data_IF_161424280417
#
_entry.id   IF_161424280417
#
_cell.length_a   1.000
_cell.length_b   1.000
_cell.length_c   1.000
_cell.angle_alpha   90.00
_cell.angle_beta   90.00
_cell.angle_gamma   90.00
#
_symmetry.space_group_name_H-M   'P 1'
#
loop_
_entity.id
_entity.type
_entity.pdbx_description
1 polymer ?
#
# COMPACT_ATOMS: atom_id res chain seq x y z
N UNK A 1 -8.99 49.09 -57.58
CA UNK A 1 -9.47 49.02 -56.45
C UNK A 1 -8.83 48.13 -55.35
N UNK A 2 -8.13 48.57 -54.28
CA UNK A 2 -7.68 47.57 -53.52
C UNK A 2 -8.83 47.09 -52.98
N UNK A 3 -8.42 46.06 -52.23
CA UNK A 3 -8.63 45.15 -51.43
C UNK A 3 -7.46 44.65 -50.43
N UNK A 4 -7.81 45.36 -49.17
CA UNK A 4 -6.70 45.48 -48.14
C UNK A 4 -7.09 44.58 -47.41
N UNK A 5 -6.41 42.84 -47.84
CA UNK A 5 -6.35 41.44 -46.88
C UNK A 5 -5.72 42.19 -45.83
N UNK A 6 -6.39 42.46 -44.93
CA UNK A 6 -6.39 42.82 -43.20
C UNK A 6 -6.28 41.55 -42.60
N UNK A 7 -5.10 41.36 -42.32
CA UNK A 7 -4.25 40.33 -41.71
C UNK A 7 -4.48 40.73 -40.18
N UNK A 8 -5.33 40.43 -39.69
CA UNK A 8 -5.83 41.03 -38.51
C UNK A 8 -4.85 39.95 -37.20
N UNK A 9 -4.14 40.62 -36.45
CA UNK A 9 -2.60 39.93 -35.84
C UNK A 9 -3.69 38.80 -34.73
N UNK A 10 -3.27 37.92 -34.97
CA UNK A 10 -3.78 36.67 -33.78
C UNK A 10 -2.91 36.45 -32.81
N UNK A 11 -2.35 37.29 -31.74
CA UNK A 11 -1.14 37.22 -31.14
C UNK A 11 -2.25 37.51 -29.56
N UNK A 12 -3.01 36.67 -28.32
CA UNK A 12 -3.88 36.95 -27.30
C UNK A 12 -5.14 36.74 -27.79
N UNK A 13 -5.76 35.48 -27.90
CA UNK A 13 -6.97 34.77 -28.22
C UNK A 13 -7.11 34.36 -27.00
N UNK A 14 -7.72 35.01 -26.39
CA UNK A 14 -8.19 34.64 -24.66
C UNK A 14 -9.63 35.33 -24.60
N UNK A 15 -10.46 34.66 -23.64
CA UNK A 15 -11.39 35.34 -22.54
C UNK A 15 -10.96 36.45 -21.62
N UNK A 16 -11.41 37.55 -21.60
CA UNK A 16 -10.85 38.71 -20.78
C UNK A 16 -12.43 38.61 -19.29
N UNK A 17 -13.69 37.49 -19.40
CA UNK A 17 -14.63 37.36 -18.36
C UNK A 17 -14.17 36.25 -18.25
N UNK A 18 -14.61 35.23 -16.95
CA UNK A 18 -15.11 34.26 -16.42
C UNK A 18 -16.51 33.66 -16.85
N UNK A 19 -17.05 34.13 -16.97
CA UNK A 19 -18.62 34.02 -17.30
C UNK A 19 -18.95 33.92 -18.94
N UNK A 20 -17.86 34.48 -19.58
CA UNK A 20 -17.76 34.32 -21.39
C UNK A 20 -18.48 32.89 -22.10
N UNK A 21 -18.16 31.63 -21.08
CA UNK A 21 -18.55 30.30 -21.59
C UNK A 21 -19.98 30.05 -21.15
N UNK A 22 -20.72 30.49 -20.21
CA UNK A 22 -22.03 31.10 -19.95
C UNK A 22 -22.26 31.44 -20.55
N UNK A 23 -21.95 33.00 -20.97
CA UNK A 23 -22.82 33.64 -21.63
C UNK A 23 -22.79 33.56 -23.02
N UNK A 24 -22.17 32.91 -23.59
CA UNK A 24 -22.05 32.07 -25.08
C UNK A 24 -23.10 31.13 -25.07
N UNK A 25 -23.07 30.30 -24.17
CA UNK A 25 -24.25 29.26 -24.29
C UNK A 25 -25.73 29.68 -24.26
N UNK A 26 -25.80 30.87 -23.40
CA UNK A 26 -26.81 31.45 -23.46
C UNK A 26 -27.36 32.49 -24.39
N UNK A 27 -26.66 32.51 -25.78
CA UNK A 27 -26.67 32.99 -27.05
C UNK A 27 -26.53 34.93 -26.92
N UNK A 28 -25.61 35.18 -26.14
CA UNK A 28 -24.94 36.62 -25.81
C UNK A 28 -24.25 36.58 -27.35
N UNK A 29 -23.72 36.20 -27.54
CA UNK A 29 -22.51 35.96 -28.79
C UNK A 29 -23.37 36.75 -29.93
N UNK A 30 -24.62 36.34 -29.81
CA UNK A 30 -25.61 36.94 -31.14
C UNK A 30 -26.55 38.48 -30.35
N UNK A 31 -26.78 38.22 -29.19
CA UNK A 31 -27.34 39.29 -28.54
C UNK A 31 -26.98 40.22 -28.13
N UNK A 32 -25.53 40.27 -27.91
CA UNK A 32 -24.63 41.48 -27.26
C UNK A 32 -23.04 41.27 -28.31
N UNK A 33 -23.17 41.38 -29.65
CA UNK A 33 -21.41 41.12 -30.30
C UNK A 33 -20.81 42.19 -29.74
N UNK A 34 -21.67 43.27 -29.87
CA UNK A 34 -20.34 44.54 -29.43
C UNK A 34 -19.91 44.20 -27.83
N UNK A 35 -20.26 43.36 -26.81
CA UNK A 35 -19.40 43.45 -25.75
C UNK A 35 -18.74 42.08 -25.86
N UNK A 36 -19.53 41.24 -26.49
CA UNK A 36 -18.46 39.68 -26.43
C UNK A 36 -17.66 39.71 -27.35
N UNK A 37 -17.59 40.31 -28.56
CA UNK A 37 -16.50 40.82 -29.13
C UNK A 37 -15.32 41.30 -28.49
N UNK A 38 -15.09 41.55 -27.73
CA UNK A 38 -14.50 42.51 -26.86
C UNK A 38 -13.86 41.75 -25.78
N UNK A 39 -14.62 40.80 -25.26
CA UNK A 39 -14.15 40.37 -24.08
C UNK A 39 -14.80 38.64 -24.03
N UNK A 40 -15.24 38.48 -25.22
CA UNK A 40 -15.39 36.68 -24.89
C UNK A 40 -15.17 36.34 -26.58
N UNK A 41 -13.71 36.78 -26.57
CA UNK A 41 -13.31 36.04 -28.27
C UNK A 41 -13.12 34.23 -28.26
N UNK A 42 -12.78 34.41 -27.40
CA UNK A 42 -12.54 32.73 -27.78
C UNK A 42 -14.02 32.04 -27.56
N UNK A 43 -14.70 32.33 -26.03
CA UNK A 43 -15.73 31.87 -26.33
C UNK A 43 -17.14 31.70 -27.30
N UNK A 44 -17.28 32.99 -28.27
CA UNK A 44 -17.51 33.47 -29.09
C UNK A 44 -16.89 32.75 -30.63
N UNK A 45 -15.97 31.87 -30.67
CA UNK A 45 -15.31 31.28 -31.57
C UNK A 45 -15.13 32.84 -32.85
N UNK A 46 -14.67 34.08 -32.02
CA UNK A 46 -14.32 35.23 -32.98
C UNK A 46 -12.90 34.96 -33.26
N UNK A 47 -11.92 34.48 -32.25
CA UNK A 47 -10.37 33.37 -33.02
C UNK A 47 -10.41 32.57 -31.93
N UNK A 48 -9.62 31.36 -32.81
CA UNK A 48 -9.23 30.51 -31.79
C UNK A 48 -8.05 30.84 -31.21
N UNK A 49 -8.09 29.84 -29.34
CA UNK A 49 -6.85 29.83 -28.73
C UNK A 49 -5.37 29.86 -29.85
N UNK A 50 -3.97 30.29 -29.44
CA UNK A 50 -3.30 29.82 -29.87
C UNK A 50 -2.84 28.58 -29.82
N UNK A 51 -2.83 27.48 -30.59
CA UNK A 51 -2.78 25.72 -30.50
C UNK A 51 -1.57 26.18 -29.59
N UNK A 52 -1.28 25.14 -28.41
CA UNK A 52 -0.33 24.94 -27.73
C UNK A 52 0.61 24.68 -29.18
N UNK A 53 1.63 25.34 -29.52
CA UNK A 53 2.71 25.39 -30.59
C UNK A 53 2.49 24.56 -31.54
N UNK A 54 1.21 24.98 -32.61
CA UNK A 54 0.84 23.39 -33.24
C UNK A 54 1.99 22.81 -34.23
N UNK A 55 1.60 21.76 -33.99
CA UNK A 55 2.72 20.53 -34.41
C UNK A 55 2.04 20.56 -35.96
N UNK A 56 2.96 20.98 -36.91
CA UNK A 56 2.27 20.76 -38.16
C UNK A 56 3.80 21.54 -39.29
N UNK A 57 3.58 20.84 -40.31
CA UNK A 57 4.14 20.97 -41.46
C UNK A 57 3.76 22.05 -42.10
N UNK A 58 4.96 23.47 -42.03
CA UNK A 58 4.54 24.36 -43.04
C UNK A 58 4.65 24.24 -44.76
N UNK A 59 5.53 23.31 -44.92
CA UNK A 59 6.01 23.20 -45.74
C UNK A 59 5.61 21.98 -46.65
N UNK A 60 5.19 21.49 -47.63
CA UNK A 60 4.84 20.47 -48.01
C UNK A 60 5.81 19.55 -48.70
N UNK A 61 7.34 19.86 -49.04
CA UNK A 61 8.61 19.44 -49.53
C UNK A 61 9.13 18.84 -47.96
N UNK A 62 8.69 19.37 -46.40
CA UNK A 62 9.17 18.90 -45.32
C UNK A 62 9.31 16.81 -45.50
N UNK A 63 9.04 16.32 -46.01
CA UNK A 63 9.02 14.78 -46.22
C UNK A 63 10.03 14.48 -46.84
N UNK A 64 10.45 15.29 -47.91
CA UNK A 64 11.71 15.13 -49.21
C UNK A 64 12.95 15.63 -48.17
N UNK A 65 12.75 16.85 -47.83
CA UNK A 65 13.95 17.11 -46.55
C UNK A 65 14.03 16.64 -45.86
N UNK A 66 12.80 15.90 -44.82
CA UNK A 66 13.62 14.68 -43.69
C UNK A 66 14.19 13.72 -44.21
N UNK A 67 13.88 12.75 -45.59
CA UNK A 67 14.49 11.97 -46.14
C UNK A 67 16.16 12.32 -46.66
N UNK A 68 16.41 13.98 -46.84
CA UNK A 68 17.90 13.98 -47.06
C UNK A 68 18.54 14.45 -45.84
N UNK A 69 18.04 14.48 -44.61
CA UNK A 69 18.96 14.51 -43.63
C UNK A 69 19.09 16.33 -43.06
N UNK A 70 18.18 17.20 -43.52
CA UNK A 70 17.83 18.32 -43.03
C UNK A 70 17.17 18.52 -42.26
N UNK A 71 16.70 17.40 -41.12
CA UNK A 71 16.16 17.68 -39.65
C UNK A 71 17.76 17.98 -38.81
N UNK A 72 18.56 17.32 -39.10
CA UNK A 72 20.15 17.44 -38.46
C UNK A 72 20.85 18.53 -39.23
N UNK A 73 21.11 18.79 -40.61
CA UNK A 73 21.41 19.46 -41.22
C UNK A 73 21.41 21.28 -41.13
N UNK A 74 20.12 21.44 -41.12
CA UNK A 74 19.56 22.87 -41.02
C UNK A 74 18.39 22.54 -40.05
N UNK A 75 18.77 22.29 -38.88
CA UNK A 75 17.91 22.29 -37.47
C UNK A 75 17.04 23.27 -37.09
N UNK A 76 17.14 24.53 -37.45
CA UNK A 76 17.00 25.93 -37.07
C UNK A 76 15.67 25.81 -38.24
N UNK A 77 16.06 25.77 -39.35
CA UNK A 77 14.69 25.98 -40.75
C UNK A 77 14.04 24.85 -40.44
N UNK A 78 14.25 23.54 -40.25
CA UNK A 78 13.44 22.35 -40.45
C UNK A 78 12.73 22.91 -38.84
N UNK A 79 12.86 23.18 -37.64
CA UNK A 79 12.32 22.96 -36.70
C UNK A 79 11.17 23.99 -36.60
N UNK A 80 11.22 25.63 -37.64
CA UNK A 80 10.42 26.15 -37.79
C UNK A 80 9.18 25.62 -38.80
N UNK A 81 9.44 24.88 -39.57
CA UNK A 81 8.73 24.68 -40.88
C UNK A 81 8.08 23.44 -41.14
N UNK A 82 8.93 22.25 -40.32
CA UNK A 82 8.96 21.22 -40.33
C UNK A 82 8.59 20.43 -39.56
N UNK A 83 8.09 20.81 -38.17
CA UNK A 83 8.59 20.32 -36.81
C UNK A 83 7.96 18.73 -36.90
N UNK A 84 6.56 18.14 -37.55
CA UNK A 84 6.17 17.23 -37.43
C UNK A 84 6.93 16.24 -37.92
N UNK A 85 7.05 16.85 -39.58
CA UNK A 85 8.20 15.51 -39.85
C UNK A 85 9.41 15.15 -39.75
N UNK A 86 10.18 16.15 -38.64
CA UNK A 86 10.97 15.46 -37.66
C UNK A 86 11.38 14.94 -36.20
N UNK A 87 9.70 15.10 -36.67
CA UNK A 87 9.56 14.27 -34.97
C UNK A 87 10.00 15.12 -33.78
N UNK A 88 9.20 16.79 -34.02
CA UNK A 88 9.66 17.48 -32.99
C UNK A 88 8.76 17.95 -31.92
N UNK A 89 8.13 17.34 -32.53
CA UNK A 89 6.01 17.86 -32.12
C UNK A 89 6.32 17.14 -30.71
N UNK A 90 5.53 17.93 -29.46
CA UNK A 90 5.58 17.34 -28.15
C UNK A 90 4.49 16.21 -28.08
N UNK A 91 4.64 15.21 -27.33
CA UNK A 91 4.05 13.99 -27.28
C UNK A 91 3.80 14.60 -25.71
N UNK A 92 2.27 14.61 -25.31
CA UNK A 92 2.20 14.35 -23.96
C UNK A 92 2.26 12.88 -23.47
N UNK A 93 2.34 12.87 -22.19
CA UNK A 93 2.19 11.52 -21.43
C UNK A 93 1.33 11.26 -21.50
N UNK A 94 0.86 9.83 -21.35
CA UNK A 94 -0.31 9.44 -20.95
C UNK A 94 0.21 7.76 -20.28
N UNK A 95 -0.60 7.44 -18.98
CA UNK A 95 -0.16 6.09 -18.24
C UNK A 95 -0.21 5.29 -18.78
N UNK A 96 0.87 4.28 -18.63
CA UNK A 96 1.08 3.01 -18.58
C UNK A 96 0.17 2.00 -17.83
N UNK A 97 -0.57 0.94 -18.46
CA UNK A 97 -1.04 -0.02 -17.03
C UNK A 97 -0.90 0.26 -15.90
N UNK A 98 -1.82 -0.04 -14.49
CA UNK A 98 -1.36 -0.28 -13.59
C UNK A 98 -0.36 -1.45 -13.67
N UNK A 99 0.64 -1.60 -12.35
CA UNK A 99 1.34 -3.01 -12.05
C UNK A 99 0.77 -3.36 -11.06
N UNK A 100 1.22 -4.67 -10.68
CA UNK A 100 0.59 -5.83 -9.64
C UNK A 100 -0.11 -4.71 -8.33
N UNK A 101 -0.74 -5.27 -7.24
CA UNK A 101 -0.80 -4.89 -6.45
C UNK A 101 0.32 -5.83 -5.22
N UNK A 102 1.03 -5.06 -4.32
CA UNK A 102 1.89 -5.07 -3.79
C UNK A 102 1.23 -6.38 -2.35
N UNK A 103 2.18 -7.02 -1.64
CA UNK A 103 2.23 -7.78 -0.52
C UNK A 103 1.46 -6.66 0.52
N UNK A 104 0.26 -6.84 1.23
CA UNK A 104 -0.18 -6.28 2.06
C UNK A 104 1.27 -6.07 2.70
N UNK A 105 1.18 -4.93 3.72
CA UNK A 105 2.19 -4.76 5.27
C UNK A 105 1.43 -5.34 5.90
N UNK A 106 0.65 -5.57 6.64
CA UNK A 106 0.58 -6.47 7.45
C UNK A 106 -0.22 -8.51 7.57
N UNK A 107 0.20 -9.21 7.60
CA UNK A 107 0.01 -10.09 7.68
C UNK A 107 -1.80 -10.48 8.49
N UNK A 108 -1.54 -9.82 9.88
CA UNK A 108 -2.65 -10.40 10.63
C UNK A 108 -2.94 -8.84 11.46
N UNK A 109 -3.86 -8.60 12.39
CA UNK A 109 -4.91 -7.80 13.29
C UNK A 109 -5.08 -6.56 12.93
N UNK A 110 -4.68 -5.08 12.79
CA UNK A 110 -5.49 -4.13 12.09
C UNK A 110 -5.23 -4.09 10.83
N UNK A 111 -5.46 -3.31 10.20
CA UNK A 111 -6.12 -2.98 8.42
C UNK A 111 -4.76 -2.54 8.03
N UNK A 112 -3.99 -3.87 7.07
CA UNK A 112 -2.49 -3.37 6.36
C UNK A 112 -2.91 -2.44 5.26
N UNK A 113 -1.77 -1.97 4.73
CA UNK A 113 -2.50 -1.29 3.19
C UNK A 113 -1.23 -1.99 2.06
N UNK A 114 -1.87 -1.92 0.34
CA UNK A 114 -1.02 -2.32 0.29
C UNK A 114 -1.30 -1.63 -1.54
N UNK A 115 -0.31 -1.36 -2.71
CA UNK A 115 -0.41 -0.42 -2.97
C UNK A 115 -0.29 -1.07 -4.72
N UNK A 116 -0.06 -0.26 -5.64
CA UNK A 116 0.05 -0.72 -7.20
C UNK A 116 0.50 0.65 -7.49
N UNK A 117 1.52 0.52 -8.60
CA UNK A 117 2.04 1.53 -9.36
C UNK A 117 1.85 1.49 -10.90
N UNK A 118 1.87 2.77 -11.36
CA UNK A 118 1.52 3.33 -12.65
C UNK A 118 2.86 4.30 -13.23
N UNK A 119 3.28 3.97 -14.58
CA UNK A 119 4.36 4.85 -15.04
C UNK A 119 3.90 5.75 -16.00
N UNK A 120 4.27 6.73 -16.24
CA UNK A 120 3.46 8.00 -17.52
C UNK A 120 4.67 7.32 -18.35
N UNK A 121 4.51 6.38 -19.32
CA UNK A 121 5.39 5.60 -20.67
C UNK A 121 4.54 5.06 -21.40
N UNK A 122 2.89 5.36 -21.91
CA UNK A 122 2.19 5.17 -22.72
C UNK A 122 1.05 6.43 -23.51
N UNK A 123 2.04 6.81 -23.99
CA UNK A 123 3.29 7.27 -24.08
C UNK A 123 4.00 8.04 -23.40
N UNK A 124 5.16 7.81 -23.28
CA UNK A 124 6.05 9.06 -22.36
C UNK A 124 6.05 10.22 -23.01
N UNK A 125 6.42 11.39 -21.99
CA UNK A 125 5.98 13.10 -22.64
C UNK A 125 7.40 13.31 -23.53
N UNK A 126 7.55 13.34 -24.21
CA UNK A 126 8.30 14.29 -25.12
C UNK A 126 8.38 15.30 -25.89
N UNK A 127 9.83 16.06 -26.07
CA UNK A 127 9.42 17.85 -26.78
C UNK A 127 8.90 18.44 -25.92
N UNK A 128 9.23 18.63 -25.02
CA UNK A 128 8.26 19.63 -24.12
C UNK A 128 6.76 19.16 -24.14
N UNK A 129 6.15 17.71 -23.98
CA UNK A 129 4.70 17.60 -23.98
C UNK A 129 4.72 17.69 -22.81
N UNK A 130 3.27 17.73 -22.22
CA UNK A 130 2.53 17.69 -20.54
C UNK A 130 3.01 16.81 -20.07
N UNK A 131 3.22 16.14 -18.89
CA UNK A 131 3.32 14.98 -18.03
C UNK A 131 2.10 14.05 -17.62
N UNK A 132 2.32 13.17 -17.25
CA UNK A 132 0.91 12.63 -16.65
C UNK A 132 0.05 13.28 -15.65
N UNK A 133 -0.95 13.76 -15.73
CA UNK A 133 -1.95 14.05 -15.03
C UNK A 133 -2.51 12.69 -13.82
N UNK A 134 -2.83 13.20 -12.66
CA UNK A 134 -3.29 12.14 -11.49
C UNK A 134 -1.90 11.26 -10.98
N UNK A 135 -1.82 10.25 -9.76
CA UNK A 135 -1.29 10.06 -8.91
C UNK A 135 -0.35 8.45 -9.71
N UNK A 136 0.46 8.18 -9.59
CA UNK A 136 1.41 7.49 -9.62
C UNK A 136 1.30 5.98 -9.19
N UNK A 137 1.05 6.23 -7.84
CA UNK A 137 0.82 5.07 -7.00
C UNK A 137 -0.59 5.37 -6.57
N UNK A 138 -1.73 4.02 -6.47
CA UNK A 138 -2.98 3.66 -5.85
C UNK A 138 -2.93 2.98 -4.81
N UNK A 139 -3.44 3.24 -3.19
CA UNK A 139 -3.36 2.52 -2.27
C UNK A 139 -4.75 2.00 -1.97
N UNK A 140 -4.88 0.90 -0.90
CA UNK A 140 -5.95 -0.29 -0.85
C UNK A 140 -5.46 -0.56 0.42
N UNK A 141 -6.85 -0.77 1.52
CA UNK A 141 -6.56 -1.39 2.49
C UNK A 141 -6.69 -3.30 2.29
N UNK A 142 -6.10 -3.98 2.89
CA UNK A 142 -5.84 -5.30 3.37
C UNK A 142 -5.85 -6.19 4.29
N UNK A 143 -6.05 -7.16 4.49
CA UNK A 143 -6.24 -8.18 5.53
C UNK A 143 -6.79 -7.69 7.41
N UNK A 144 -7.80 -8.16 7.53
CA UNK A 144 -8.38 -7.74 8.48
C UNK A 144 -8.24 -8.87 9.88
N UNK A 145 -7.76 -9.70 9.56
CA UNK A 145 -7.73 -11.08 10.55
C UNK A 145 -7.02 -10.87 11.95
N UNK A 146 -7.85 -11.44 13.05
CA UNK A 146 -6.67 -10.87 14.32
C UNK A 146 -5.36 -12.01 14.09
N UNK A 147 -4.48 -11.09 14.66
CA UNK A 147 -3.00 -11.98 15.05
C UNK A 147 -3.37 -13.02 16.13
N UNK A 148 -2.91 -14.24 16.33
CA UNK A 148 -2.89 -15.20 17.37
C UNK A 148 -2.06 -14.06 17.98
N UNK A 149 -2.50 -14.58 19.21
CA UNK A 149 -2.25 -13.36 20.54
C UNK A 149 -1.29 -14.36 21.47
N UNK A 150 -0.23 -14.68 21.82
CA UNK A 150 0.89 -15.15 22.88
C UNK A 150 -0.34 -15.19 24.47
N UNK A 151 -0.61 -16.55 24.60
CA UNK A 151 -1.43 -17.21 25.94
C UNK A 151 -0.42 -17.85 26.77
N UNK A 152 0.20 -16.78 27.36
CA UNK A 152 0.80 -17.47 28.68
C UNK A 152 0.27 -18.38 29.62
N UNK A 153 1.28 -19.88 30.23
CA UNK A 153 0.39 -20.45 30.37
C UNK A 153 0.84 -20.29 32.08
N UNK A 154 -0.31 -20.95 32.60
CA UNK A 154 -0.52 -20.84 33.96
C UNK A 154 -1.35 -22.26 34.98
N UNK A 155 -0.54 -22.23 36.03
CA UNK A 155 -0.64 -23.55 36.76
C UNK A 155 -2.34 -24.03 36.46
N UNK A 156 -2.61 -25.00 36.62
CA UNK A 156 -3.95 -26.20 36.94
C UNK A 156 -3.83 -26.21 38.41
N UNK A 157 -4.94 -26.73 39.06
CA UNK A 157 -4.95 -26.92 40.38
C UNK A 157 -3.82 -28.50 40.30
N UNK A 158 -3.27 -28.16 42.04
CA UNK A 158 -2.71 -29.67 42.25
C UNK A 158 -3.49 -30.78 42.42
N UNK A 159 -3.02 -31.81 41.45
CA UNK A 159 -3.77 -33.33 41.80
C UNK A 159 -3.59 -33.50 43.48
N UNK A 160 -4.32 -34.24 43.94
CA UNK A 160 -4.13 -34.68 45.28
C UNK A 160 -3.25 -35.52 45.78
N UNK A 161 -2.86 -35.33 47.07
CA UNK A 161 -1.70 -35.88 47.67
C UNK A 161 -1.61 -37.23 47.03
N UNK A 162 -0.76 -38.08 46.82
CA UNK A 162 -0.45 -40.15 47.02
C UNK A 162 -0.87 -40.35 48.19
N UNK A 163 -0.91 -41.38 48.61
CA UNK A 163 -0.79 -42.08 50.10
C UNK A 163 0.63 -41.83 49.94
N UNK A 164 1.18 -41.96 51.69
CA UNK A 164 2.49 -41.84 51.90
C UNK A 164 2.99 -43.36 51.74
N UNK A 165 4.51 -43.30 51.31
CA UNK A 165 4.83 -44.97 51.32
C UNK A 165 5.47 -45.30 52.43
N UNK A 166 5.27 -45.20 53.47
CA UNK A 166 5.53 -45.92 54.97
C UNK A 166 4.33 -45.40 55.56
N UNK A 167 3.89 -46.33 56.20
CA UNK A 167 2.90 -46.28 57.42
C UNK A 167 3.67 -45.70 58.85
N UNK A 168 4.72 -45.55 58.86
CA UNK A 168 5.53 -45.05 60.01
C UNK A 168 6.92 -45.28 60.02
N UNK A 169 7.71 -44.35 60.91
CA UNK A 169 8.99 -44.69 60.60
C UNK A 169 9.77 -43.73 59.25
N UNK A 170 9.00 -42.74 58.89
CA UNK A 170 9.22 -41.33 58.10
C UNK A 170 9.17 -42.36 56.34
N UNK A 171 8.09 -41.54 55.77
CA UNK A 171 7.72 -41.71 54.14
C UNK A 171 7.29 -40.38 53.62
N UNK A 172 6.99 -40.69 52.40
CA UNK A 172 7.36 -39.38 51.61
C UNK A 172 5.97 -39.36 50.67
N UNK A 173 5.03 -38.18 50.43
CA UNK A 173 3.81 -38.07 49.98
C UNK A 173 4.15 -37.01 48.96
N UNK A 174 3.62 -37.24 47.42
CA UNK A 174 4.01 -36.15 46.52
C UNK A 174 2.65 -35.87 46.12
N UNK A 175 2.86 -34.84 45.22
CA UNK A 175 1.89 -34.57 44.03
C UNK A 175 2.01 -33.34 43.03
N UNK A 176 1.11 -33.52 41.69
CA UNK A 176 1.20 -33.09 41.11
C UNK A 176 0.57 -32.15 40.07
N UNK A 177 0.85 -31.10 39.58
CA UNK A 177 0.17 -30.04 38.73
C UNK A 177 0.57 -29.74 37.37
N UNK A 178 -0.38 -29.93 36.50
CA UNK A 178 -0.34 -29.36 35.26
C UNK A 178 -0.48 -28.19 34.66
N UNK A 179 0.60 -27.19 33.29
CA UNK A 179 0.29 -25.91 33.06
C UNK A 179 -0.78 -25.89 31.97
N UNK A 180 -2.40 -26.01 32.67
CA UNK A 180 -3.16 -25.93 32.00
C UNK A 180 -4.20 -25.29 32.08
N UNK A 181 -4.26 -24.15 33.04
CA UNK A 181 -4.81 -23.23 33.29
C UNK A 181 -4.54 -21.69 32.87
N UNK A 182 -4.31 -21.11 31.96
CA UNK A 182 -4.73 -21.35 30.59
C UNK A 182 -2.96 -22.57 30.40
N UNK A 183 -3.16 -23.23 29.29
CA UNK A 183 -1.84 -23.91 28.58
C UNK A 183 -1.12 -22.71 27.95
N UNK A 184 -0.13 -23.15 27.91
CA UNK A 184 0.55 -21.82 26.72
C UNK A 184 -0.08 -22.02 25.33
N UNK A 185 0.14 -21.28 24.53
CA UNK A 185 -0.44 -20.97 23.18
C UNK A 185 0.37 -19.58 22.20
N UNK A 186 0.33 -20.26 21.02
CA UNK A 186 0.59 -19.15 20.37
C UNK A 186 2.49 -18.27 20.46
N UNK A 187 3.35 -18.76 20.97
CA UNK A 187 4.83 -19.06 21.48
C UNK A 187 4.65 -18.00 22.56
N UNK A 188 3.20 -18.15 23.56
CA UNK A 188 3.06 -17.93 25.16
C UNK A 188 3.93 -18.30 25.98
N UNK A 189 4.61 -17.88 27.05
CA UNK A 189 5.68 -18.40 28.17
C UNK A 189 4.92 -19.56 28.68
N UNK A 190 5.57 -20.39 29.11
CA UNK A 190 5.45 -21.95 30.25
C UNK A 190 5.02 -21.67 31.48
N UNK A 191 4.86 -22.29 31.89
CA UNK A 191 4.09 -21.70 33.71
C UNK A 191 6.06 -22.07 34.18
N UNK A 192 5.78 -21.28 34.73
CA UNK A 192 7.29 -20.73 35.91
C UNK A 192 6.93 -22.02 37.26
N UNK A 193 7.97 -22.61 37.82
CA UNK A 193 8.50 -23.33 39.13
C UNK A 193 7.81 -24.99 38.60
N UNK A 194 7.90 -25.38 40.40
CA UNK A 194 7.53 -27.23 39.99
C UNK A 194 6.20 -27.44 39.71
N UNK A 195 6.34 -28.88 38.64
CA UNK A 195 5.11 -29.47 38.48
C UNK A 195 4.96 -30.41 39.67
N UNK A 196 5.95 -30.64 40.30
CA UNK A 196 5.83 -32.00 41.56
C UNK A 196 6.56 -31.45 42.94
N UNK A 197 5.78 -31.75 43.72
CA UNK A 197 5.65 -31.38 44.98
C UNK A 197 6.00 -32.51 45.74
N UNK A 198 6.61 -32.80 46.99
CA UNK A 198 6.89 -34.08 47.77
C UNK A 198 7.25 -33.31 49.17
N UNK A 199 6.70 -34.23 50.12
CA UNK A 199 6.13 -33.97 51.82
C UNK A 199 6.48 -34.63 52.32
N UNK A 200 7.29 -34.72 53.47
CA UNK A 200 7.40 -35.99 54.75
C UNK A 200 5.95 -36.44 55.22
N UNK A 201 5.91 -37.35 55.38
CA UNK A 201 4.80 -38.06 55.90
C UNK A 201 5.18 -39.17 57.00
N UNK A 202 4.31 -39.32 57.99
CA UNK A 202 4.30 -40.61 58.89
C UNK A 202 5.63 -40.66 59.55
N UNK A 203 5.98 -39.80 60.69
CA UNK A 203 7.41 -39.76 60.94
C UNK A 203 7.84 -40.37 62.28
N UNK A 204 6.55 -40.70 62.92
CA UNK A 204 6.05 -41.76 64.01
C UNK A 204 7.21 -42.76 64.25
N UNK A 205 7.96 -43.15 64.78
CA UNK A 205 8.59 -44.39 65.35
C UNK A 205 7.49 -45.88 64.79
N UNK A 206 8.20 -46.67 63.94
CA UNK A 206 7.54 -47.99 63.89
C UNK A 206 7.60 -48.83 65.20
N UNK A 207 5.66 -49.21 65.64
CA UNK A 207 5.97 -50.10 66.78
C UNK A 207 6.89 -51.69 66.35
N UNK A 208 7.67 -51.47 67.02
CA UNK A 208 8.45 -53.14 66.96
C UNK A 208 7.48 -54.38 68.13
N UNK A 209 6.84 -55.09 67.93
CA UNK A 209 6.05 -56.02 68.06
C UNK A 209 6.92 -57.18 68.29
N UNK A 210 7.62 -57.99 69.30
CA UNK A 210 8.43 -58.86 69.47
C UNK A 210 7.53 -59.92 69.60
N UNK A 211 7.63 -60.90 68.95
CA UNK A 211 7.12 -62.03 68.90
C UNK A 211 8.57 -63.46 69.47
N UNK A 212 8.03 -63.46 70.62
CA UNK A 212 8.90 -65.06 71.12
C UNK A 212 8.92 -65.93 70.31
N UNK A 213 9.59 -65.93 69.62
CA UNK A 213 9.58 -67.88 69.28
C UNK A 213 10.58 -68.51 70.27
N UNK A 214 10.20 -70.02 70.72
CA UNK A 214 10.36 -70.86 71.86
C UNK A 214 11.96 -71.13 71.91
N UNK A 215 12.88 -69.97 71.41
CA UNK A 215 14.38 -69.86 71.64
C UNK A 215 14.70 -68.64 71.66
N UNK A 216 14.08 -68.01 71.98
CA UNK A 216 15.16 -67.02 72.61
C UNK A 216 15.93 -66.44 72.06
N UNK A 217 15.35 -66.31 70.68
CA UNK A 217 15.50 -65.20 69.53
C UNK A 217 14.35 -63.90 68.95
N UNK A 218 14.75 -62.78 68.81
CA UNK A 218 13.68 -61.78 68.83
C UNK A 218 13.83 -61.27 67.19
N UNK A 219 12.92 -61.84 66.26
CA UNK A 219 12.68 -61.71 65.15
C UNK A 219 12.88 -60.83 64.81
N UNK A 220 13.02 -59.40 64.39
CA UNK A 220 12.39 -58.60 63.92
C UNK A 220 11.77 -58.56 62.28
N UNK A 221 10.10 -57.77 62.31
CA UNK A 221 9.30 -57.90 61.49
C UNK A 221 8.98 -56.31 61.41
N UNK A 222 9.56 -55.40 60.48
CA UNK A 222 9.56 -54.06 60.00
C UNK A 222 8.29 -53.99 58.72
#
# INVERSE_FOLDING_TARGET
MQAKTSTKTTLGCRDNNRLCSTWARNGECGKNPRYMKVNCKLSCRICTPVAVAACYDRSVYCASWRRNGECRRNYAYMNRYCKRSCGWCPVNGNWGSWGTLSSCSKSCGTAGTMSRRRTCSNPAPRNGGRTCAGDSIKYFQCNRTPCKVPVNGNWGAWRPWSTCTKTCGGGVKRRTRTCSNPAPKNGGRACTGSSAESQACNTSPCKVTYSNNNNNNFIYRG
#
